data_IF_735838661752
#
_entry.id   IF_735838661752
#
_cell.length_a   1.000
_cell.length_b   1.000
_cell.length_c   1.000
_cell.angle_alpha   90.00
_cell.angle_beta   90.00
_cell.angle_gamma   90.00
#
_symmetry.space_group_name_H-M   'P 1'
#
loop_
_entity.id
_entity.type
_entity.pdbx_description
1 polymer ?
#
# COMPACT_ATOMS: atom_id res chain seq x y z
N UNK A 1 -58.64 -75.73 32.81
CA UNK A 1 -58.34 -77.28 33.32
C UNK A 1 -57.19 -77.49 32.28
N UNK A 2 -55.70 -78.33 33.10
CA UNK A 2 -55.00 -78.63 31.76
C UNK A 2 -54.72 -78.25 30.42
N UNK A 3 -52.81 -78.38 29.89
CA UNK A 3 -51.86 -78.90 30.63
C UNK A 3 -51.10 -78.63 29.74
N UNK A 4 -50.01 -78.53 30.98
CA UNK A 4 -48.13 -77.29 30.05
C UNK A 4 -47.94 -78.79 28.98
N UNK A 5 -47.17 -78.34 28.02
CA UNK A 5 -45.80 -79.57 27.79
C UNK A 5 -44.57 -78.33 27.31
N UNK A 6 -43.74 -79.21 28.33
CA UNK A 6 -42.40 -77.98 28.02
C UNK A 6 -42.16 -78.84 26.97
N UNK A 7 -40.88 -78.29 26.07
CA UNK A 7 -39.55 -78.71 25.58
C UNK A 7 -38.76 -77.97 24.48
N UNK A 8 -37.53 -78.21 23.92
CA UNK A 8 -36.62 -77.22 24.69
C UNK A 8 -35.90 -76.64 23.35
N UNK A 9 -34.80 -75.93 23.55
CA UNK A 9 -33.29 -75.50 22.66
C UNK A 9 -33.28 -75.96 21.65
N UNK A 10 -32.77 -74.51 21.45
CA UNK A 10 -31.84 -74.60 19.68
C UNK A 10 -31.48 -72.78 20.22
N UNK A 11 -30.24 -72.90 20.72
CA UNK A 11 -29.64 -71.41 20.75
C UNK A 11 -28.99 -71.55 19.23
N UNK A 12 -29.61 -70.50 18.84
CA UNK A 12 -28.82 -70.12 17.31
C UNK A 12 -28.32 -68.80 17.62
N UNK A 13 -26.46 -69.07 16.99
CA UNK A 13 -25.94 -67.79 17.77
C UNK A 13 -25.70 -66.91 16.54
N UNK A 14 -26.91 -65.72 15.81
CA UNK A 14 -26.71 -64.85 15.10
C UNK A 14 -25.08 -64.14 15.83
N UNK A 15 -24.28 -64.54 14.51
CA UNK A 15 -23.25 -63.62 15.13
C UNK A 15 -23.57 -62.43 14.19
N UNK A 16 -23.74 -61.41 14.36
CA UNK A 16 -23.81 -59.59 13.80
C UNK A 16 -22.63 -59.10 13.28
N UNK A 17 -22.20 -59.57 12.26
CA UNK A 17 -21.00 -58.67 11.80
C UNK A 17 -21.50 -57.34 11.50
N UNK A 18 -20.70 -56.59 12.41
CA UNK A 18 -20.67 -55.14 12.35
C UNK A 18 -19.57 -55.06 11.05
N UNK A 19 -20.32 -54.35 9.29
CA UNK A 19 -19.51 -53.41 8.67
C UNK A 19 -19.35 -52.39 9.25
N UNK A 20 -18.07 -51.82 9.38
CA UNK A 20 -17.34 -50.87 9.67
C UNK A 20 -17.34 -50.06 8.59
N UNK A 21 -18.06 -49.35 7.78
CA UNK A 21 -17.80 -48.62 7.06
C UNK A 21 -16.83 -47.54 7.19
N UNK A 22 -15.73 -47.61 7.18
CA UNK A 22 -14.65 -46.67 6.90
C UNK A 22 -15.43 -45.29 5.72
N UNK A 23 -15.98 -44.04 6.07
CA UNK A 23 -16.21 -43.31 5.22
C UNK A 23 -15.02 -42.50 4.89
N UNK A 24 -14.07 -42.55 3.87
CA UNK A 24 -12.94 -42.00 3.40
C UNK A 24 -13.25 -40.47 3.25
N UNK A 25 -13.32 -39.21 3.52
CA UNK A 25 -13.85 -38.26 2.80
C UNK A 25 -12.58 -38.35 1.56
N UNK A 26 -12.81 -38.44 0.97
CA UNK A 26 -11.85 -37.44 0.01
C UNK A 26 -11.92 -36.16 -0.09
N UNK A 27 -11.29 -34.86 0.82
CA UNK A 27 -10.96 -33.78 0.39
C UNK A 27 -10.19 -32.87 -1.07
N UNK A 28 -11.33 -32.99 -2.19
CA UNK A 28 -10.90 -32.45 -2.82
C UNK A 28 -10.31 -31.22 -2.72
N UNK A 29 -9.02 -30.66 -1.81
CA UNK A 29 -7.86 -29.78 -2.11
C UNK A 29 -7.89 -29.27 -3.51
N UNK A 30 -8.90 -28.35 -3.87
CA UNK A 30 -8.70 -27.37 -5.52
C UNK A 30 -7.50 -26.51 -4.98
N UNK A 31 -6.32 -27.19 -5.37
CA UNK A 31 -5.07 -26.43 -5.94
C UNK A 31 -5.62 -25.77 -7.16
N UNK A 32 -5.59 -23.95 -6.21
CA UNK A 32 -5.83 -22.91 -7.47
C UNK A 32 -4.20 -22.57 -7.74
N UNK A 33 -4.86 -22.93 -9.24
CA UNK A 33 -2.99 -23.00 -9.83
C UNK A 33 -2.59 -21.35 -9.67
N UNK A 34 -1.45 -20.83 -9.40
CA UNK A 34 -0.77 -19.78 -9.26
C UNK A 34 -1.73 -19.07 -10.53
N UNK A 35 -2.27 -18.28 -10.50
CA UNK A 35 -2.70 -16.87 -11.65
C UNK A 35 -1.28 -16.55 -12.56
N UNK A 36 -0.92 -16.70 -13.62
CA UNK A 36 -0.06 -16.20 -14.46
C UNK A 36 -0.09 -14.87 -14.97
N UNK A 37 0.08 -14.09 -14.55
CA UNK A 37 0.32 -12.66 -14.82
C UNK A 37 0.49 -13.07 -16.72
N UNK A 38 -0.42 -12.44 -17.63
CA UNK A 38 0.59 -12.42 -18.98
C UNK A 38 1.99 -11.36 -18.67
N UNK A 39 2.11 -11.79 -19.97
CA UNK A 39 3.11 -10.82 -19.88
C UNK A 39 2.51 -9.91 -20.47
N UNK A 40 3.77 -8.94 -20.93
CA UNK A 40 3.46 -7.73 -22.21
C UNK A 40 3.58 -7.91 -23.39
N UNK A 41 3.05 -7.09 -24.16
CA UNK A 41 2.25 -7.43 -25.61
C UNK A 41 2.99 -6.65 -26.22
N UNK A 42 4.06 -7.02 -27.55
CA UNK A 42 4.32 -6.05 -28.15
C UNK A 42 5.65 -5.38 -27.74
N UNK A 43 6.76 -4.46 -27.94
CA UNK A 43 7.50 -3.38 -27.61
C UNK A 43 7.47 -2.62 -26.96
N UNK A 44 7.43 -2.55 -25.26
CA UNK A 44 7.02 -2.05 -24.23
C UNK A 44 8.44 -1.56 -23.55
N UNK A 45 8.97 -0.37 -23.71
CA UNK A 45 9.76 0.41 -23.03
C UNK A 45 9.73 0.98 -21.66
N UNK A 46 9.80 0.32 -20.60
CA UNK A 46 9.65 0.78 -19.33
C UNK A 46 10.93 1.82 -18.66
N UNK A 47 10.92 2.67 -18.11
CA UNK A 47 11.88 3.67 -17.76
C UNK A 47 11.31 3.80 -16.28
N UNK A 48 12.19 3.72 -14.92
CA UNK A 48 11.60 3.96 -13.77
C UNK A 48 12.35 5.16 -13.50
N UNK A 49 11.26 6.15 -13.05
CA UNK A 49 11.56 7.46 -12.86
C UNK A 49 11.66 8.03 -11.59
N UNK A 50 11.43 6.97 -10.59
CA UNK A 50 11.47 6.93 -9.19
C UNK A 50 11.05 6.10 -8.29
N UNK A 51 11.98 5.42 -7.46
CA UNK A 51 11.16 4.41 -6.27
C UNK A 51 11.76 4.88 -4.95
N UNK A 52 10.62 5.53 -4.03
CA UNK A 52 11.02 5.21 -2.57
C UNK A 52 9.74 4.55 -1.73
N UNK A 53 10.42 4.48 -0.15
CA UNK A 53 9.58 3.50 0.39
C UNK A 53 9.08 4.78 1.93
N UNK A 54 7.89 5.16 1.76
CA UNK A 54 7.60 5.69 3.35
C UNK A 54 7.88 4.85 4.66
N UNK A 55 8.23 5.91 5.26
CA UNK A 55 8.75 5.16 6.56
C UNK A 55 7.33 4.69 7.62
N UNK A 56 5.95 5.17 7.09
CA UNK A 56 4.80 4.67 7.93
C UNK A 56 3.28 4.37 6.99
N UNK A 57 2.66 3.69 7.48
CA UNK A 57 1.73 3.80 6.21
C UNK A 57 1.08 5.24 5.59
N UNK A 58 0.51 4.64 4.39
CA UNK A 58 -0.12 6.18 3.81
C UNK A 58 -1.54 5.61 3.82
N UNK A 59 -2.29 7.29 3.56
CA UNK A 59 -3.48 6.93 2.42
C UNK A 59 -3.56 8.51 1.70
N UNK A 60 -3.70 7.88 0.61
CA UNK A 60 -4.07 8.94 -0.82
C UNK A 60 -5.87 8.44 -1.01
N UNK A 61 -6.86 9.90 -1.10
CA UNK A 61 -8.20 10.05 -1.01
C UNK A 61 -7.96 11.24 -1.64
N UNK A 62 -8.63 10.79 -2.94
CA UNK A 62 -9.43 11.99 -3.81
C UNK A 62 -10.82 11.88 -3.42
N UNK A 63 -11.60 13.32 -3.73
CA UNK A 63 -12.47 13.31 -3.20
C UNK A 63 -13.72 13.37 -4.31
N UNK A 64 -14.24 12.32 -5.37
CA UNK A 64 -14.94 12.19 -6.41
C UNK A 64 -15.20 13.47 -7.78
N UNK A 65 -14.15 14.52 -7.42
CA UNK A 65 -14.07 15.23 -8.32
C UNK A 65 -12.97 14.95 -9.52
N UNK A 66 -13.45 15.08 -10.75
CA UNK A 66 -12.27 15.26 -11.71
C UNK A 66 -10.68 15.71 -11.41
N UNK A 67 -9.59 14.88 -11.22
CA UNK A 67 -8.73 15.22 -10.69
C UNK A 67 -7.23 15.21 -11.70
N UNK A 68 -5.79 16.08 -11.33
CA UNK A 68 -5.09 16.33 -12.01
C UNK A 68 -3.86 15.40 -11.45
N UNK A 69 -3.26 14.34 -11.87
CA UNK A 69 -1.98 13.86 -12.06
C UNK A 69 -1.10 14.74 -12.63
N UNK A 70 0.35 15.37 -11.27
CA UNK A 70 1.24 16.42 -12.24
C UNK A 70 1.97 15.91 -11.69
N UNK A 71 2.98 15.71 -12.55
CA UNK A 71 4.38 15.01 -12.00
C UNK A 71 5.69 15.74 -12.44
N UNK A 72 6.44 15.79 -11.63
CA UNK A 72 7.62 16.73 -12.19
C UNK A 72 8.83 15.97 -10.92
N UNK A 73 10.03 16.36 -12.18
CA UNK A 73 11.26 16.49 -11.80
C UNK A 73 11.75 17.72 -10.65
N UNK A 74 12.48 17.56 -9.80
CA UNK A 74 13.08 19.17 -8.81
C UNK A 74 14.23 18.64 -8.46
N UNK A 75 15.29 19.47 -9.12
CA UNK A 75 16.58 19.21 -8.39
C UNK A 75 17.13 20.68 -7.94
N UNK A 76 17.00 20.30 -6.57
CA UNK A 76 17.52 21.46 -5.22
C UNK A 76 19.37 21.44 -5.23
N UNK A 77 19.44 22.19 -5.68
CA UNK A 77 21.04 22.22 -5.28
C UNK A 77 21.44 22.99 -3.91
N UNK A 78 22.88 22.19 -3.13
CA UNK A 78 23.05 23.05 -1.63
C UNK A 78 22.39 24.00 -1.60
N UNK A 79 22.08 24.62 -0.65
CA UNK A 79 21.41 25.74 0.05
C UNK A 79 20.19 25.95 -0.25
N UNK A 80 19.36 25.36 -1.97
CA UNK A 80 18.51 25.86 -2.21
C UNK A 80 16.98 25.00 -1.43
N UNK A 81 16.31 26.00 -1.21
CA UNK A 81 14.84 25.59 -0.79
C UNK A 81 13.32 26.03 -1.50
N UNK A 82 12.27 25.12 -1.67
CA UNK A 82 10.64 25.84 -1.91
C UNK A 82 10.53 27.20 -1.00
N UNK A 83 10.99 27.29 -0.27
CA UNK A 83 10.11 28.55 0.41
C UNK A 83 9.18 27.48 0.78
N UNK A 84 7.68 28.03 2.16
CA UNK A 84 6.54 28.14 2.55
C UNK A 84 5.53 28.03 1.40
N UNK A 85 4.88 27.10 1.13
CA UNK A 85 3.92 26.46 0.40
C UNK A 85 2.48 25.46 0.78
N UNK A 86 1.71 25.52 0.47
CA UNK A 86 0.82 24.17 0.00
C UNK A 86 0.30 24.52 -0.83
N UNK A 87 -0.37 22.88 -1.26
CA UNK A 87 -0.91 22.27 -2.50
C UNK A 87 -2.44 21.82 -2.08
N UNK A 88 -3.50 22.58 -2.90
CA UNK A 88 -4.62 22.17 -2.88
C UNK A 88 -5.20 20.47 -3.09
N UNK A 89 -4.09 19.54 -3.18
CA UNK A 89 -4.29 18.31 -3.42
C UNK A 89 -2.83 17.55 -2.30
N UNK A 90 -3.28 16.48 -2.46
CA UNK A 90 -1.92 15.62 -1.73
C UNK A 90 -0.66 15.51 -2.65
N UNK A 91 0.57 16.23 -1.76
CA UNK A 91 1.84 15.53 -2.75
C UNK A 91 2.38 14.41 -2.36
N UNK A 92 3.40 13.61 -3.28
CA UNK A 92 3.70 12.34 -3.32
C UNK A 92 5.50 12.65 -3.82
N UNK A 93 6.31 13.12 -3.31
CA UNK A 93 8.05 12.99 -2.95
C UNK A 93 8.83 11.88 -2.76
N UNK A 94 9.49 11.60 -3.97
CA UNK A 94 10.66 10.13 -4.02
C UNK A 94 11.73 11.05 -3.75
N UNK A 95 12.60 10.75 -2.83
CA UNK A 95 14.11 10.93 -3.41
C UNK A 95 14.81 10.30 -4.01
N UNK A 96 15.42 10.81 -5.45
CA UNK A 96 16.20 9.59 -5.68
C UNK A 96 17.69 9.72 -5.60
N UNK A 97 17.94 10.74 -5.31
CA UNK A 97 19.60 11.14 -5.06
C UNK A 97 19.46 11.87 -3.50
N UNK A 98 21.00 12.16 -2.86
CA UNK A 98 20.72 13.36 -2.20
C UNK A 98 20.27 13.28 -1.12
N UNK A 99 19.69 14.31 -0.44
CA UNK A 99 19.13 14.15 0.98
C UNK A 99 18.16 15.82 0.62
N UNK A 100 16.89 15.60 1.46
CA UNK A 100 15.83 16.92 1.70
C UNK A 100 15.69 16.87 3.41
N UNK A 101 15.58 18.10 3.75
CA UNK A 101 15.09 18.27 4.87
C UNK A 101 13.52 19.20 4.61
N UNK A 102 12.69 18.46 5.21
CA UNK A 102 11.28 18.98 5.24
C UNK A 102 10.59 19.26 6.52
N UNK A 103 10.31 20.18 6.60
CA UNK A 103 9.41 20.56 7.50
C UNK A 103 7.74 21.28 7.32
N UNK A 104 7.06 20.95 8.11
CA UNK A 104 4.94 21.13 8.22
C UNK A 104 4.95 21.80 8.90
N UNK A 105 3.77 22.65 8.97
CA UNK A 105 2.75 23.33 9.78
C UNK A 105 2.60 22.43 10.47
N UNK A 106 2.30 21.31 10.52
CA UNK A 106 1.47 20.74 11.57
C UNK A 106 2.51 20.57 12.91
N UNK A 107 3.44 20.24 12.60
CA UNK A 107 4.10 19.85 14.23
C UNK A 107 5.79 20.79 14.19
N UNK A 108 6.04 21.32 12.72
CA UNK A 108 7.41 22.56 13.01
C UNK A 108 8.43 21.14 12.79
N UNK A 109 8.86 20.32 13.43
CA UNK A 109 9.95 19.45 13.42
C UNK A 109 10.41 19.44 11.80
N UNK A 110 11.97 19.71 11.76
CA UNK A 110 12.48 19.18 10.76
C UNK A 110 12.53 17.88 10.32
N UNK A 111 12.15 17.19 9.58
CA UNK A 111 12.81 15.65 8.94
C UNK A 111 13.34 15.86 7.80
N UNK A 112 14.49 14.97 7.92
CA UNK A 112 15.53 14.26 6.96
C UNK A 112 14.74 13.11 6.18
N UNK A 113 14.85 13.28 4.86
CA UNK A 113 14.59 12.50 4.08
C UNK A 113 15.78 12.52 2.99
N UNK A 114 16.20 11.12 2.97
CA UNK A 114 17.29 10.21 1.88
C UNK A 114 16.81 9.41 0.88
N UNK A 115 17.73 9.31 -0.29
CA UNK A 115 17.84 8.41 -1.59
C UNK A 115 17.30 7.44 -0.52
N UNK A 116 15.99 6.94 -1.80
CA UNK A 116 15.10 5.67 -1.50
C UNK A 116 14.12 5.90 -0.46
N UNK A 117 13.90 7.29 -0.15
CA UNK A 117 13.03 7.40 0.62
C UNK A 117 11.85 8.00 0.42
N UNK A 118 10.64 7.53 0.56
CA UNK A 118 9.01 8.93 -0.27
C UNK A 118 8.71 9.20 1.45
N UNK A 119 8.02 10.44 0.75
CA UNK A 119 7.68 11.44 1.60
C UNK A 119 6.11 12.07 0.96
N UNK A 120 4.80 11.73 2.22
CA UNK A 120 3.39 12.35 1.28
C UNK A 120 3.28 13.34 2.15
N UNK A 121 2.96 14.45 1.63
CA UNK A 121 1.68 15.39 2.25
C UNK A 121 1.21 15.95 1.95
N UNK A 122 -0.55 15.92 3.00
CA UNK A 122 -1.55 15.83 3.18
C UNK A 122 -2.18 17.21 2.29
N UNK A 123 -3.43 17.37 1.72
CA UNK A 123 -3.59 18.56 1.11
C UNK A 123 -3.71 19.41 2.13
N UNK A 124 -3.39 20.94 1.91
CA UNK A 124 -3.14 21.98 2.41
C UNK A 124 -2.78 22.19 3.60
N UNK A 125 -2.09 21.23 4.16
CA UNK A 125 -0.64 21.39 4.75
C UNK A 125 0.24 22.19 4.25
N UNK A 126 0.55 23.28 4.95
CA UNK A 126 1.83 24.18 4.71
C UNK A 126 3.06 23.55 5.14
N UNK A 127 4.38 23.48 4.36
CA UNK A 127 5.35 23.36 4.39
C UNK A 127 6.35 23.84 3.71
N UNK A 128 7.99 23.34 4.20
CA UNK A 128 8.86 23.55 3.16
C UNK A 128 9.58 22.67 3.25
N UNK A 129 10.35 22.70 1.43
CA UNK A 129 11.90 21.54 1.56
C UNK A 129 13.01 22.34 0.96
N UNK A 130 13.98 21.98 1.84
CA UNK A 130 15.38 22.15 1.33
C UNK A 130 16.70 21.43 1.50
N UNK A 131 17.41 21.51 0.64
CA UNK A 131 18.82 20.72 0.88
C UNK A 131 19.28 21.59 1.34
N UNK A 132 20.50 20.99 2.90
CA UNK A 132 20.92 21.61 3.76
C UNK A 132 22.38 20.70 3.48
N UNK A 133 22.48 19.72 2.76
CA UNK A 133 23.34 19.34 2.23
C UNK A 133 24.42 19.97 1.21
N UNK A 134 25.12 18.82 1.32
CA UNK A 134 26.35 19.87 -0.12
C UNK A 134 26.70 18.88 -1.56
N UNK A 135 25.76 18.05 -1.35
CA UNK A 135 25.37 17.63 -2.92
C UNK A 135 24.00 18.18 -3.27
N UNK A 136 23.84 17.81 -4.83
CA UNK A 136 22.30 17.90 -5.50
C UNK A 136 21.25 16.60 -4.63
N UNK A 137 20.20 17.30 -4.45
CA UNK A 137 19.35 16.30 -4.47
C UNK A 137 18.05 16.54 -5.41
N UNK A 138 17.79 15.08 -5.99
CA UNK A 138 17.00 14.54 -7.14
C UNK A 138 15.58 14.49 -6.72
N UNK A 139 14.50 14.46 -7.14
CA UNK A 139 13.37 14.21 -6.36
C UNK A 139 12.40 14.09 -7.07
N UNK A 140 11.39 13.45 -7.19
CA UNK A 140 10.26 13.42 -8.53
C UNK A 140 9.29 13.10 -7.37
N UNK A 141 8.52 14.11 -7.92
CA UNK A 141 7.37 14.28 -7.33
C UNK A 141 5.70 14.45 -7.94
N UNK A 142 4.80 13.35 -7.63
CA UNK A 142 3.99 13.55 -7.92
C UNK A 142 2.65 14.30 -6.88
N UNK A 143 1.87 15.79 -7.71
CA UNK A 143 0.50 15.87 -6.92
C UNK A 143 -0.73 15.36 -7.04
N UNK A 144 -1.28 14.65 -6.66
CA UNK A 144 -2.77 14.82 -6.79
C UNK A 144 -3.94 15.79 -6.45
N UNK A 145 -4.32 16.51 -7.87
CA UNK A 145 -4.97 17.75 -7.55
C UNK A 145 -6.42 17.58 -8.03
N UNK A 146 -7.34 18.92 -7.51
CA UNK A 146 -8.32 19.26 -7.94
C UNK A 146 -8.43 18.99 -9.45
N UNK A 147 -9.08 19.21 -10.27
CA UNK A 147 -8.83 19.55 -11.26
C UNK A 147 -8.59 21.08 -11.62
N UNK A 148 -8.40 21.42 -12.56
CA UNK A 148 -7.85 22.94 -12.56
C UNK A 148 -7.67 23.99 -11.44
N UNK A 149 -7.13 23.38 -10.92
CA UNK A 149 -6.68 23.93 -9.47
C UNK A 149 -5.00 24.57 -9.75
N UNK A 150 -4.22 25.46 -9.35
CA UNK A 150 -2.72 25.80 -9.04
C UNK A 150 -2.19 24.78 -8.70
N UNK A 151 -1.13 24.29 -8.79
CA UNK A 151 -0.19 23.24 -8.30
C UNK A 151 0.52 23.60 -6.76
N UNK A 152 0.62 24.82 -6.74
CA UNK A 152 1.13 25.68 -5.31
C UNK A 152 0.37 27.01 -4.94
N UNK A 153 0.17 27.10 -3.83
CA UNK A 153 -0.44 28.62 -3.28
C UNK A 153 0.67 28.54 -1.96
N UNK A 154 1.37 29.91 -2.53
CA UNK A 154 2.43 30.34 -1.83
C UNK A 154 1.69 30.60 -0.09
N UNK A 155 2.59 30.30 0.76
CA UNK A 155 1.85 30.47 2.17
C UNK A 155 3.12 31.25 3.19
N UNK A 156 3.16 31.89 4.38
CA UNK A 156 3.74 32.74 4.85
C UNK A 156 4.51 31.81 5.70
N UNK A 157 5.81 31.86 6.11
CA UNK A 157 6.52 31.09 7.24
C UNK A 157 5.88 31.28 8.62
N UNK A 158 5.38 29.42 8.66
CA UNK A 158 4.94 28.82 9.88
C UNK A 158 5.82 28.63 11.26
N UNK A 159 6.84 28.36 10.76
CA UNK A 159 7.67 27.95 11.84
C UNK A 159 8.84 28.75 11.61
N UNK A 160 9.33 29.10 12.62
CA UNK A 160 10.75 29.68 12.92
C UNK A 160 12.11 29.52 12.76
#
# INVERSE_FOLDING_TARGET
MYLSINKPGGTVNRIHAVVVGVLTLFVAGALSAPASATPAEGDVVRTDLGKGTTTAPIWVVTAGQPTTLHVQGLLLKPGAGSGWHSHPGSEQSVINEGAVVVQTAADCAPVEYTAGQAVVIPAGVAHRVTNEGSADADIVVTYTLPADAPVRDDAVAVCS
#
